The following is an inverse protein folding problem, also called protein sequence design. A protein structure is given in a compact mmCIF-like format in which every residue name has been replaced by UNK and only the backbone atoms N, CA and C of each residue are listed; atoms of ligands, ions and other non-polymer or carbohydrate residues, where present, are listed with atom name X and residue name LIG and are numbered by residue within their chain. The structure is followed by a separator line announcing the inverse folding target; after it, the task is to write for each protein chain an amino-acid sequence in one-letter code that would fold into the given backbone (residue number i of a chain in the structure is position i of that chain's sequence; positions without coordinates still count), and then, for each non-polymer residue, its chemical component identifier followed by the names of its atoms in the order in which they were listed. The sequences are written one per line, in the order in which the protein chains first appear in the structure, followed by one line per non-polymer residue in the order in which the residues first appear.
data_IF_873893264188
#
_entry.id   IF_873893264188
#
_cell.length_a   1.000
_cell.length_b   1.000
_cell.length_c   1.000
_cell.angle_alpha   90.00
_cell.angle_beta   90.00
_cell.angle_gamma   90.00
#
_symmetry.space_group_name_H-M   'P 1'
#
loop_
_entity.id
_entity.type
_entity.pdbx_description
1 polymer ?
#
# COMPACT_ATOMS: atom_id res chain seq x y z
N UNK A 1 -10.00 -10.11 14.05
CA UNK A 1 -10.27 -10.87 15.20
C UNK A 1 -11.71 -9.93 16.11
N UNK A 2 -11.17 -9.05 16.90
CA UNK A 2 -12.68 -8.16 18.02
C UNK A 2 -13.77 -7.05 16.66
N UNK A 3 -13.15 -7.25 15.72
CA UNK A 3 -14.40 -6.39 14.81
C UNK A 3 -15.33 -7.09 14.41
N UNK A 4 -14.56 -8.25 14.18
CA UNK A 4 -15.38 -9.47 12.93
C UNK A 4 -16.66 -10.36 14.38
N UNK A 5 -15.83 -10.79 15.04
CA UNK A 5 -16.86 -11.16 16.23
C UNK A 5 -17.07 -10.16 17.36
N UNK A 6 -16.65 -9.14 17.28
CA UNK A 6 -17.28 -8.49 18.88
C UNK A 6 -18.32 -7.59 18.20
N UNK A 7 -17.62 -6.54 17.05
CA UNK A 7 -18.74 -5.89 16.19
C UNK A 7 -19.29 -6.42 14.57
N UNK A 8 -19.77 -7.26 15.05
CA UNK A 8 -20.55 -8.07 13.77
C UNK A 8 -21.95 -7.32 13.97
N UNK A 9 -22.55 -7.03 13.12
CA UNK A 9 -23.65 -6.68 13.11
C UNK A 9 -25.38 -7.69 13.17
N UNK A 10 -26.04 -7.45 13.81
CA UNK A 10 -27.41 -8.23 14.20
C UNK A 10 -27.94 -8.62 13.75
N UNK A 11 -27.89 -9.59 12.81
CA UNK A 11 -28.69 -10.16 11.71
C UNK A 11 -27.84 -10.22 10.04
N UNK A 12 -26.22 -9.64 9.93
CA UNK A 12 -25.53 -9.84 9.12
C UNK A 12 -24.49 -10.24 9.19
N UNK A 13 -24.08 -11.09 9.96
CA UNK A 13 -22.49 -11.38 9.95
C UNK A 13 -21.84 -10.92 8.90
N UNK A 14 -22.29 -11.13 7.84
CA UNK A 14 -21.17 -10.67 6.75
C UNK A 14 -20.53 -9.45 6.87
N UNK A 15 -20.99 -8.17 7.80
CA UNK A 15 -20.32 -7.34 8.32
C UNK A 15 -20.32 -7.08 9.08
N UNK A 16 -18.97 -6.34 9.45
CA UNK A 16 -19.26 -5.00 10.67
C UNK A 16 -19.65 -4.00 10.71
N UNK A 17 -20.40 -3.63 12.04
CA UNK A 17 -21.26 -2.47 12.64
C UNK A 17 -20.82 -1.56 11.18
N UNK A 18 -21.26 -0.32 10.43
CA UNK A 18 -21.11 0.48 9.89
C UNK A 18 -20.97 1.47 10.62
N UNK A 19 -19.61 2.26 10.27
CA UNK A 19 -19.13 3.45 10.76
C UNK A 19 -20.23 4.42 10.82
N UNK A 20 -19.94 5.43 12.42
CA UNK A 20 -20.76 6.03 12.48
C UNK A 20 -20.69 7.47 11.17
N UNK A 21 -21.75 8.17 11.18
CA UNK A 21 -22.33 9.10 9.64
C UNK A 21 -21.20 10.22 9.79
N UNK A 22 -20.56 10.26 10.92
CA UNK A 22 -19.83 11.60 11.61
C UNK A 22 -18.41 11.40 11.17
N UNK A 23 -18.04 10.41 10.86
CA UNK A 23 -16.43 9.76 10.80
C UNK A 23 -16.09 9.32 9.39
N UNK A 24 -17.24 8.87 8.64
CA UNK A 24 -16.89 8.74 6.77
C UNK A 24 -16.77 9.79 5.99
N UNK A 25 -15.78 9.62 5.68
CA UNK A 25 -15.11 10.34 4.82
C UNK A 25 -16.61 11.06 3.42
N UNK A 26 -16.30 12.40 3.07
CA UNK A 26 -17.36 12.72 2.32
C UNK A 26 -17.18 12.14 0.75
N UNK A 27 -18.41 12.03 0.30
CA UNK A 27 -18.70 11.07 -0.80
C UNK A 27 -18.24 12.35 -1.94
N UNK A 28 -17.91 13.10 -3.03
CA UNK A 28 -17.33 13.65 -3.50
C UNK A 28 -18.25 14.23 -5.01
N UNK A 29 -18.78 12.46 -5.21
CA UNK A 29 -19.57 12.81 -6.37
C UNK A 29 -20.80 11.49 -6.37
N UNK A 30 -22.08 12.38 -6.81
CA UNK A 30 -22.86 11.55 -6.22
C UNK A 30 -23.10 10.33 -7.35
N UNK A 31 -23.00 9.11 -7.34
CA UNK A 31 -23.65 8.14 -8.26
C UNK A 31 -22.07 7.50 -8.07
N UNK A 32 -20.61 8.03 -7.66
CA UNK A 32 -19.17 7.48 -7.78
C UNK A 32 -18.93 6.57 -6.04
N UNK A 33 -18.03 5.78 -6.42
CA UNK A 33 -17.12 5.43 -5.04
C UNK A 33 -16.15 6.52 -4.63
N UNK A 34 -16.16 7.42 -5.78
CA UNK A 34 -14.63 8.76 -5.21
C UNK A 34 -15.25 9.61 -4.35
N UNK A 35 -14.32 9.51 -3.37
CA UNK A 35 -14.36 10.02 -1.68
C UNK A 35 -13.18 10.93 -1.29
N UNK A 36 -13.22 11.59 -0.49
CA UNK A 36 -12.08 12.57 0.07
C UNK A 36 -10.99 12.00 0.33
N UNK A 37 -10.73 10.42 0.65
CA UNK A 37 -10.30 9.99 0.67
C UNK A 37 -8.51 9.91 0.28
N UNK A 38 -9.12 9.78 -1.15
CA UNK A 38 -7.77 10.33 -2.30
C UNK A 38 -7.08 11.36 -2.29
N UNK A 39 -7.88 12.56 -1.55
CA UNK A 39 -7.08 13.85 -1.20
C UNK A 39 -5.80 13.45 -0.06
N UNK A 40 -6.88 12.93 0.74
CA UNK A 40 -6.21 12.48 1.93
C UNK A 40 -4.99 11.46 2.14
N UNK A 41 -5.18 10.79 0.60
CA UNK A 41 -3.68 9.95 0.35
C UNK A 41 -2.80 10.64 -0.02
N UNK A 42 -3.28 11.38 -1.06
CA UNK A 42 -2.00 12.35 -1.88
C UNK A 42 -1.18 13.04 -0.84
N UNK A 43 -1.79 13.87 0.45
CA UNK A 43 -0.98 14.78 0.91
C UNK A 43 -0.30 13.92 1.70
N UNK A 44 -1.32 12.32 2.54
CA UNK A 44 -0.12 11.90 2.97
C UNK A 44 1.22 11.20 2.45
N UNK A 45 1.30 10.95 0.88
CA UNK A 45 2.13 10.87 0.37
C UNK A 45 3.40 11.83 0.25
N UNK A 46 3.03 13.19 -0.15
CA UNK A 46 3.37 14.32 0.15
C UNK A 46 3.99 14.49 1.88
N UNK A 47 3.49 14.40 2.68
CA UNK A 47 3.89 14.39 3.78
C UNK A 47 5.00 13.47 4.29
N UNK A 48 4.81 12.09 3.75
CA UNK A 48 5.95 11.15 3.66
C UNK A 48 7.15 11.72 3.09
N UNK A 49 7.35 12.22 2.03
CA UNK A 49 7.94 12.95 0.94
C UNK A 49 9.09 13.83 1.76
N UNK A 50 8.01 14.32 2.43
CA UNK A 50 8.36 15.98 3.09
C UNK A 50 8.93 15.42 4.53
N UNK A 51 8.59 14.50 5.42
CA UNK A 51 9.41 13.69 6.31
C UNK A 51 10.89 12.97 5.97
N UNK A 52 11.01 12.52 4.75
CA UNK A 52 11.98 11.43 4.15
C UNK A 52 13.04 12.28 3.89
N UNK A 53 13.04 13.41 3.11
CA UNK A 53 13.84 14.20 2.42
C UNK A 53 14.09 15.79 3.22
N UNK A 54 13.62 16.43 4.03
CA UNK A 54 13.83 17.36 5.27
C UNK A 54 13.97 16.77 6.42
N UNK A 55 13.75 15.68 6.79
CA UNK A 55 14.23 15.50 8.56
C UNK A 55 15.37 14.22 8.68
N UNK A 56 16.21 14.51 9.79
CA UNK A 56 17.12 13.78 10.03
C UNK A 56 16.96 12.20 10.21
N UNK A 57 16.06 11.70 10.73
CA UNK A 57 15.06 10.49 10.52
C UNK A 57 15.40 9.89 9.16
N UNK A 58 14.57 10.85 8.33
CA UNK A 58 14.73 10.29 7.09
C UNK A 58 16.04 10.08 6.33
N UNK A 59 16.88 10.93 6.81
CA UNK A 59 18.09 10.74 6.12
C UNK A 59 18.91 9.63 6.73
N UNK A 60 18.54 9.37 7.68
CA UNK A 60 19.11 8.32 8.77
C UNK A 60 18.50 6.68 8.32
N UNK A 61 17.62 6.49 7.66
CA UNK A 61 16.73 5.67 7.40
C UNK A 61 17.11 5.27 5.78
N UNK A 62 17.39 6.60 5.41
CA UNK A 62 17.82 6.24 3.51
C UNK A 62 19.30 5.95 3.61
N UNK A 63 19.82 6.57 4.27
CA UNK A 63 21.66 5.98 4.99
C UNK A 63 21.08 4.49 4.66
N UNK A 64 20.71 4.22 5.90
CA UNK A 64 20.89 2.83 6.23
C UNK A 64 20.70 1.73 4.97
N UNK A 65 19.23 2.31 4.60
CA UNK A 65 18.72 1.52 3.68
C UNK A 65 19.97 1.32 2.32
N UNK A 66 20.46 2.20 2.13
CA UNK A 66 21.34 2.41 0.94
C UNK A 66 22.94 1.72 1.39
N UNK A 67 23.20 1.83 2.46
CA UNK A 67 24.56 1.19 2.63
C UNK A 67 25.08 1.04 4.37
N UNK A 68 24.40 0.58 4.71
CA UNK A 68 24.59 -0.02 6.60
C UNK A 68 25.81 -0.26 7.03
N UNK A 69 27.29 -0.29 6.33
CA UNK A 69 28.33 -0.16 6.95
C UNK A 69 28.36 1.43 7.09
N UNK A 70 28.53 2.30 6.21
CA UNK A 70 28.77 3.62 6.03
C UNK A 70 27.90 4.23 6.96
N UNK A 71 26.02 3.95 7.50
CA UNK A 71 24.99 4.24 8.06
C UNK A 71 26.04 3.97 9.70
N UNK A 72 26.84 2.92 9.85
CA UNK A 72 27.45 2.93 11.12
C UNK A 72 28.25 3.76 11.50
N UNK A 73 29.34 3.84 10.34
CA UNK A 73 30.65 4.93 10.48
C UNK A 73 30.13 6.24 10.37
N UNK A 74 28.80 6.84 10.02
CA UNK A 74 28.36 8.02 10.39
C UNK A 74 27.58 7.95 12.11
N UNK A 75 27.62 7.25 12.41
CA UNK A 75 26.56 7.25 14.11
C UNK A 75 25.72 6.98 13.71
N UNK A 76 25.20 6.13 13.02
CA UNK A 76 23.61 5.93 12.91
C UNK A 76 23.49 4.48 13.74
N UNK A 77 22.51 4.58 14.75
CA UNK A 77 22.52 3.28 15.10
C UNK A 77 21.11 2.40 14.39
N UNK A 78 21.61 1.43 13.96
CA UNK A 78 21.00 0.44 13.22
C UNK A 78 19.64 0.10 14.24
N UNK A 79 19.86 -0.58 15.32
CA UNK A 79 18.79 -0.83 16.23
C UNK A 79 17.31 0.66 16.13
N UNK A 80 17.69 1.70 16.49
CA UNK A 80 16.68 2.77 16.97
C UNK A 80 16.27 3.20 15.30
N UNK A 81 17.02 3.21 14.13
CA UNK A 81 16.39 3.47 12.62
C UNK A 81 15.56 1.98 12.32
N UNK A 82 15.94 1.03 13.00
CA UNK A 82 15.00 -0.46 12.43
C UNK A 82 13.67 0.03 13.31
N UNK A 83 13.37 -0.03 14.48
CA UNK A 83 12.56 0.55 15.44
C UNK A 83 11.82 1.31 14.68
N UNK A 84 12.12 2.86 14.40
CA UNK A 84 11.36 4.05 14.04
C UNK A 84 10.64 3.97 12.88
N UNK A 85 11.68 2.79 11.78
CA UNK A 85 10.94 2.54 10.48
C UNK A 85 9.86 1.89 10.56
N UNK A 86 9.55 0.63 11.43
CA UNK A 86 8.39 0.11 12.09
C UNK A 86 7.48 0.50 12.79
N UNK A 87 7.89 1.13 13.07
CA UNK A 87 6.72 2.26 13.89
C UNK A 87 6.15 3.21 12.80
N UNK A 88 6.34 3.86 12.11
CA UNK A 88 5.90 4.48 10.86
C UNK A 88 5.22 3.80 9.96
N UNK A 89 5.98 2.58 9.78
CA UNK A 89 5.42 1.71 8.70
C UNK A 89 4.23 1.02 8.91
N UNK A 90 3.89 0.52 10.61
CA UNK A 90 2.64 0.18 11.21
C UNK A 90 1.74 1.41 11.50
N UNK A 91 2.02 3.14 11.92
CA UNK A 91 1.06 3.77 11.49
C UNK A 91 0.54 4.16 10.09
N UNK A 92 1.50 4.19 9.17
CA UNK A 92 1.12 3.91 7.64
C UNK A 92 -0.09 3.10 7.50
N UNK A 93 0.03 1.82 7.72
CA UNK A 93 -0.75 0.58 7.50
C UNK A 93 -1.71 1.02 8.25
N UNK A 94 -1.88 1.42 9.62
CA UNK A 94 -2.77 1.78 10.06
C UNK A 94 -3.83 2.37 9.56
N UNK A 95 -3.42 3.36 9.07
CA UNK A 95 -4.00 4.75 8.15
C UNK A 95 -4.63 4.71 7.16
N UNK A 96 -3.90 3.55 6.45
CA UNK A 96 -4.53 3.19 5.16
C UNK A 96 -5.50 1.86 4.95
N UNK A 97 -5.38 0.86 6.43
CA UNK A 97 -6.34 0.28 6.74
C UNK A 97 -7.71 1.17 6.78
N UNK A 98 -7.52 1.79 8.22
CA UNK A 98 -9.11 2.84 8.41
C UNK A 98 -9.53 3.33 7.26
N UNK A 99 -8.79 4.35 6.53
CA UNK A 99 -8.86 5.37 5.48
C UNK A 99 -9.51 4.28 4.43
N UNK A 100 -9.65 2.79 4.13
CA UNK A 100 -9.94 1.86 3.27
C UNK A 100 -11.81 1.56 3.18
N UNK A 101 -11.79 1.59 5.13
CA UNK A 101 -13.04 1.27 5.16
C UNK A 101 -13.99 2.62 5.87
N UNK A 102 -13.31 3.67 5.90
CA UNK A 102 -14.00 4.86 6.07
C UNK A 102 -14.69 5.90 4.81
N UNK A 103 -13.54 5.16 3.86
CA UNK A 103 -13.47 6.01 2.14
C UNK A 103 -14.31 4.84 1.11
N UNK A 104 -15.00 3.99 1.26
CA UNK A 104 -15.56 2.59 0.96
C UNK A 104 -16.80 2.55 0.73
N UNK A 105 -17.62 3.43 0.43
CA UNK A 105 -19.53 3.30 0.12
C UNK A 105 -19.92 2.27 -0.55
N UNK A 106 -20.97 1.50 -0.79
CA UNK A 106 -21.82 1.93 0.19
C UNK A 106 -22.08 1.09 1.82
N UNK A 107 -20.34 0.49 1.72
CA UNK A 107 -20.59 -0.64 3.19
C UNK A 107 -20.42 0.04 4.40
N UNK A 108 -18.98 0.94 4.24
CA UNK A 108 -18.59 1.50 5.15
C UNK A 108 -18.12 0.34 6.52
N UNK A 109 -18.32 -0.80 5.99
CA UNK A 109 -17.86 -1.62 6.99
C UNK A 109 -16.61 -2.29 7.07
N UNK A 110 -16.24 -3.23 7.29
CA UNK A 110 -15.31 -3.96 7.62
C UNK A 110 -16.45 -5.54 7.02
N UNK A 111 -15.98 -6.57 5.80
CA UNK A 111 -15.84 -7.95 5.56
C UNK A 111 -15.80 -8.94 6.58
N UNK A 112 -16.29 -9.73 7.05
CA UNK A 112 -16.05 -11.09 7.89
C UNK A 112 -14.95 -11.58 7.00
N UNK A 113 -14.92 -12.00 5.64
CA UNK A 113 -13.66 -12.53 5.30
C UNK A 113 -12.51 -11.37 4.89
N UNK A 114 -12.91 -10.37 5.41
CA UNK A 114 -11.94 -10.02 5.09
C UNK A 114 -11.37 -9.36 3.62
N UNK A 115 -12.54 -9.61 2.60
CA UNK A 115 -12.31 -9.25 1.23
C UNK A 115 -11.95 -8.08 0.74
N UNK A 116 -12.34 -7.08 1.66
CA UNK A 116 -12.23 -5.70 1.71
C UNK A 116 -11.02 -4.92 2.15
N UNK A 117 -10.20 -5.59 2.76
CA UNK A 117 -8.99 -5.35 3.13
C UNK A 117 -7.71 -6.19 2.89
N UNK A 118 -7.88 -7.46 3.12
CA UNK A 118 -6.95 -8.80 2.63
C UNK A 118 -6.29 -8.31 1.35
N UNK A 119 -5.12 -8.58 0.73
CA UNK A 119 -4.15 -8.73 -0.43
C UNK A 119 -3.92 -6.83 -0.73
N UNK A 120 -4.63 -6.39 -0.09
CA UNK A 120 -3.82 -4.77 -0.49
C UNK A 120 -2.19 -4.60 0.00
N UNK A 121 -2.13 -5.11 1.03
CA UNK A 121 -0.50 -5.04 1.48
C UNK A 121 0.31 -5.69 0.56
N UNK A 122 -0.17 -6.99 0.22
CA UNK A 122 0.94 -7.45 -1.00
C UNK A 122 0.66 -6.79 -2.56
N UNK A 123 -0.45 -6.18 -2.70
CA UNK A 123 -0.64 -5.16 -3.94
C UNK A 123 0.00 -4.12 -3.52
N UNK A 124 0.25 -3.53 -2.23
CA UNK A 124 1.27 -2.58 -2.63
C UNK A 124 2.91 -2.85 -2.60
N UNK A 125 2.96 -3.85 -2.40
CA UNK A 125 4.97 -4.18 -2.93
C UNK A 125 4.80 -4.40 -4.25
N UNK A 126 3.95 -4.49 -5.01
CA UNK A 126 3.97 -4.10 -6.64
C UNK A 126 4.01 -2.71 -6.99
N UNK A 127 3.40 -1.85 -6.16
CA UNK A 127 3.04 -0.60 -6.17
C UNK A 127 4.79 -0.08 -6.07
N UNK A 128 5.17 -0.54 -4.84
CA UNK A 128 6.21 0.20 -4.61
C UNK A 128 7.45 0.23 -5.00
N UNK A 129 7.36 -1.23 -6.09
CA UNK A 129 8.34 -1.33 -6.48
C UNK A 129 8.19 -0.63 -8.05
N UNK A 130 7.48 -0.23 -8.68
CA UNK A 130 6.91 0.39 -9.88
C UNK A 130 7.22 1.49 -9.39
N UNK A 131 6.86 2.36 -8.18
CA UNK A 131 7.06 3.51 -7.66
C UNK A 131 8.63 3.71 -6.98
N UNK A 132 9.54 2.69 -7.68
CA UNK A 132 10.86 2.70 -6.91
C UNK A 132 11.30 3.36 -5.73
N UNK A 133 10.39 2.71 -4.65
CA UNK A 133 10.16 2.90 -3.42
C UNK A 133 10.19 4.71 -3.57
N UNK A 134 10.29 6.18 -4.37
CA UNK A 134 9.90 7.22 -4.33
C UNK A 134 8.54 7.37 -3.89
N UNK A 135 7.83 8.02 -3.31
CA UNK A 135 6.91 8.56 -2.70
C UNK A 135 6.01 9.16 -3.82
N UNK A 136 6.71 10.20 -4.40
CA UNK A 136 5.98 10.62 -5.82
C UNK A 136 5.87 9.51 -7.29
N UNK A 137 6.65 8.44 -7.19
CA UNK A 137 6.17 7.25 -8.55
C UNK A 137 5.45 6.58 -7.63
N UNK A 138 5.24 6.08 -6.18
CA UNK A 138 3.95 5.42 -5.87
C UNK A 138 2.62 5.55 -6.03
N UNK A 139 2.52 7.46 -5.87
CA UNK A 139 1.01 7.50 -6.51
C UNK A 139 0.57 7.61 -8.08
N UNK A 140 1.48 7.80 -8.71
CA UNK A 140 1.13 7.07 -10.21
C UNK A 140 0.98 5.78 -10.45
N UNK A 141 2.06 5.02 -9.99
CA UNK A 141 1.95 3.46 -9.80
C UNK A 141 0.42 2.74 -9.42
N UNK A 142 0.05 3.68 -7.99
CA UNK A 142 -1.10 3.30 -7.72
C UNK A 142 -2.41 3.83 -7.87
N UNK A 143 -2.43 4.79 -8.88
CA UNK A 143 -3.30 5.24 -9.54
C UNK A 143 -3.59 4.14 -11.10
N UNK A 144 -2.68 3.71 -11.28
CA UNK A 144 -2.44 2.42 -12.78
C UNK A 144 -2.61 1.18 -12.37
N UNK A 145 -1.95 0.62 -11.01
CA UNK A 145 -2.78 -0.09 -10.38
C UNK A 145 -3.88 -0.38 -10.21
N UNK A 146 -4.74 0.80 -9.41
CA UNK A 146 -6.41 0.56 -9.14
C UNK A 146 -6.97 1.15 -10.02
N UNK A 147 -6.65 1.62 -11.09
CA UNK A 147 -7.51 1.18 -12.52
C UNK A 147 -7.52 0.23 -12.97
N UNK A 148 -6.05 -0.77 -12.89
CA UNK A 148 -5.92 -2.23 -13.50
C UNK A 148 -7.40 -3.06 -12.86
N UNK A 149 -7.60 -2.84 -11.08
CA UNK A 149 -8.03 -3.34 -10.54
C UNK A 149 -9.51 -3.57 -10.76
N UNK A 150 -9.85 -1.62 -10.52
CA UNK A 150 -11.35 -1.26 -10.43
C UNK A 150 -11.92 -2.10 -12.77
N UNK A 151 -10.73 -1.48 -13.70
CA UNK A 151 -11.52 -2.28 -14.77
C UNK A 151 -11.52 -3.65 -14.92
N UNK A 152 -10.58 -4.57 -14.49
CA UNK A 152 -11.27 -5.96 -14.07
C UNK A 152 -12.10 -6.29 -13.75
N UNK A 153 -12.53 -5.66 -12.45
CA UNK A 153 -13.48 -5.95 -11.85
C UNK A 153 -14.56 -5.62 -12.81
N UNK A 154 -15.12 -4.50 -13.40
CA UNK A 154 -15.72 -3.93 -14.68
C UNK A 154 -15.87 -4.87 -15.51
N UNK A 155 -14.87 -5.81 -16.05
CA UNK A 155 -14.92 -6.41 -16.80
C UNK A 155 -15.56 -7.83 -16.37
N UNK A 156 -15.52 -8.83 -15.37
CA UNK A 156 -15.29 -9.43 -14.39
C UNK A 156 -17.44 -9.30 -14.25
N UNK A 157 -17.24 -7.98 -14.33
CA UNK A 157 -19.11 -7.76 -14.15
C UNK A 157 -19.93 -7.74 -15.44
N UNK A 158 -19.18 -7.73 -16.85
CA UNK A 158 -20.19 -7.28 -17.90
C UNK A 158 -19.49 -7.99 -19.06
N UNK A 159 -18.34 -8.77 -18.89
CA UNK A 159 -17.57 -9.83 -19.73
C UNK A 159 -17.61 -11.16 -19.52
N UNK A 160 -18.02 -11.65 -18.13
CA UNK A 160 -17.52 -12.60 -17.34
C UNK A 160 -16.21 -13.17 -17.10
N UNK A 161 -15.36 -12.17 -17.14
CA UNK A 161 -14.04 -12.21 -17.61
C UNK A 161 -13.28 -12.64 -15.66
N UNK A 162 -12.46 -13.87 -15.39
CA UNK A 162 -12.59 -14.12 -13.90
C UNK A 162 -11.64 -13.11 -13.13
N UNK A 163 -12.11 -12.54 -11.98
CA UNK A 163 -10.65 -11.26 -11.43
C UNK A 163 -9.41 -11.95 -11.60
N UNK A 164 -8.90 -13.74 -11.35
CA UNK A 164 -7.80 -14.63 -11.64
C UNK A 164 -6.93 -14.07 -12.45
N UNK A 165 -7.80 -13.64 -13.76
CA UNK A 165 -6.72 -13.11 -14.88
C UNK A 165 -6.41 -11.89 -14.89
N UNK A 166 -7.00 -10.95 -14.17
CA UNK A 166 -6.56 -9.61 -13.76
C UNK A 166 -5.56 -9.67 -12.77
N UNK A 167 -5.21 -10.73 -11.75
CA UNK A 167 -4.59 -11.13 -10.69
C UNK A 167 -3.31 -11.33 -11.33
N UNK A 168 -3.02 -12.08 -12.48
CA UNK A 168 -2.32 -12.78 -13.53
C UNK A 168 -1.64 -11.84 -14.16
N UNK A 169 -2.59 -11.03 -14.78
CA UNK A 169 -1.96 -9.65 -15.03
C UNK A 169 -0.84 -8.65 -14.40
N UNK A 170 -1.16 -8.45 -13.40
CA UNK A 170 -0.94 -7.26 -12.42
C UNK A 170 0.52 -8.47 -12.04
N UNK A 171 0.68 -9.49 -11.54
CA UNK A 171 1.87 -10.42 -11.30
C UNK A 171 3.10 -10.27 -12.84
N UNK A 172 2.56 -10.24 -14.09
CA UNK A 172 3.33 -10.37 -15.11
C UNK A 172 4.04 -8.99 -15.25
N UNK A 173 3.32 -7.93 -14.93
CA UNK A 173 3.56 -6.42 -14.52
C UNK A 173 4.58 -6.29 -13.76
N UNK A 174 4.58 -6.96 -12.57
CA UNK A 174 5.39 -6.71 -11.13
C UNK A 174 6.38 -7.50 -11.55
N UNK A 175 6.56 -8.81 -12.40
CA UNK A 175 7.51 -9.23 -12.47
C UNK A 175 8.26 -9.00 -14.02
N UNK A 176 7.64 -8.45 -14.80
CA UNK A 176 8.66 -7.43 -15.56
C UNK A 176 9.28 -6.46 -14.82
N UNK A 177 8.59 -5.20 -14.21
CA UNK A 177 9.44 -4.52 -13.62
C UNK A 177 10.33 -5.15 -12.89
N UNK A 178 10.55 -6.01 -12.17
CA UNK A 178 11.91 -6.15 -11.62
C UNK A 178 12.91 -7.10 -12.13
N UNK A 179 12.63 -7.48 -13.26
CA UNK A 179 13.62 -8.26 -14.39
C UNK A 179 14.91 -7.37 -14.21
N UNK A 180 14.91 -6.02 -14.21
CA UNK A 180 16.20 -4.69 -14.20
C UNK A 180 17.15 -5.01 -12.92
N UNK A 181 16.23 -5.01 -11.47
CA UNK A 181 17.13 -5.52 -10.01
C UNK A 181 17.35 -6.64 -10.07
N UNK A 182 17.07 -7.87 -10.57
CA UNK A 182 17.53 -9.27 -10.39
C UNK A 182 18.48 -9.37 -11.66
N UNK A 183 18.88 -8.94 -12.74
CA UNK A 183 19.71 -8.75 -13.22
C UNK A 183 20.91 -8.39 -12.70
N UNK A 184 20.90 -6.83 -12.24
CA UNK A 184 21.44 -6.00 -11.21
C UNK A 184 22.60 -7.21 -10.25
N UNK A 185 21.43 -8.06 -9.47
CA UNK A 185 21.85 -8.78 -8.37
C UNK A 185 21.67 -9.67 -8.81
N UNK A 186 21.96 -10.54 -10.04
CA UNK A 186 22.52 -12.21 -10.69
C UNK A 186 23.97 -11.16 -11.52
N UNK A 187 24.45 -10.08 -11.69
CA UNK A 187 25.54 -9.68 -12.15
C UNK A 187 26.56 -9.11 -11.19
N UNK A 188 26.19 -9.05 -10.01
CA UNK A 188 26.77 -8.39 -8.67
C UNK A 188 27.22 -9.96 -8.21
N UNK A 189 26.56 -11.01 -7.97
CA UNK A 189 26.59 -12.40 -7.24
C UNK A 189 27.41 -13.17 -8.49
N UNK A 190 27.55 -13.10 -9.47
CA UNK A 190 28.88 -13.41 -11.19
C UNK A 190 29.87 -12.66 -10.72
N UNK A 191 29.51 -11.40 -10.26
CA UNK A 191 31.17 -10.75 -10.30
C UNK A 191 31.83 -11.10 -9.13
N UNK A 192 31.05 -11.43 -8.18
CA UNK A 192 31.51 -12.10 -6.23
C UNK A 192 31.92 -13.29 -6.48
N UNK A 193 31.53 -13.86 -7.49
CA UNK A 193 32.30 -15.42 -7.81
C UNK A 193 32.67 -15.70 -8.69
N UNK A 194 33.83 -14.73 -9.61
CA UNK A 194 34.89 -14.55 -10.28
C UNK A 194 35.71 -14.28 -9.61
N UNK A 195 36.48 -15.13 -8.53
CA UNK A 195 38.01 -15.47 -8.56
C UNK A 195 37.93 -16.97 -8.34
#
# INVERSE_FOLDING_TARGET
YLIVYYLAEPGRAELSLPVLPSSRYPVLWHGSSFTAVFFVAVIFCIAVYFFLWNTKLGYEIRLMGSNPDAAKYAGVSPWRTTVVNFLIGGLAAGMAGASQILGRPPAWSLYATLGNVAGYGFDGIGVALIGRNHPLGIILAAIFFGGLENGGRYMEYQAGVDSEMVRAINGIIVLALSIPEILKLIRKFMKKRGV
#
